data_IF_593848788975
#
_entry.id   IF_593848788975
#
_cell.length_a   1.000
_cell.length_b   1.000
_cell.length_c   1.000
_cell.angle_alpha   90.00
_cell.angle_beta   90.00
_cell.angle_gamma   90.00
#
_symmetry.space_group_name_H-M   'P 1'
#
loop_
_entity.id
_entity.type
_entity.pdbx_description
1 polymer ?
#
# COMPACT_ATOMS: atom_id res chain seq x y z
N UNK A 1 10.41 -3.11 -7.20
CA UNK A 1 10.72 -2.35 -6.43
C UNK A 1 11.95 -1.09 -6.49
N UNK A 2 12.46 -0.62 -7.05
CA UNK A 2 13.33 0.30 -7.44
C UNK A 2 13.56 1.10 -5.91
N UNK A 3 12.14 1.44 -5.71
CA UNK A 3 12.51 2.75 -5.13
C UNK A 3 12.18 2.00 -3.37
N UNK A 4 12.32 0.83 -2.67
CA UNK A 4 12.09 0.43 -1.39
C UNK A 4 13.75 -0.27 -1.65
N UNK A 5 14.37 -0.69 -2.92
CA UNK A 5 15.56 -1.10 -2.45
C UNK A 5 16.32 0.60 -2.06
N UNK A 6 15.97 1.28 -2.69
CA UNK A 6 16.64 2.99 -2.70
C UNK A 6 16.55 3.30 -1.13
N UNK A 7 15.12 3.24 -0.97
CA UNK A 7 15.19 3.60 1.11
C UNK A 7 15.76 2.89 1.96
N UNK A 8 15.90 1.30 1.21
CA UNK A 8 16.40 0.71 2.73
C UNK A 8 18.23 0.92 2.14
N UNK A 9 19.00 0.87 1.21
CA UNK A 9 20.05 1.63 0.77
C UNK A 9 20.37 2.86 1.29
N UNK A 10 19.48 3.30 1.97
CA UNK A 10 19.32 5.22 2.92
C UNK A 10 19.35 6.18 1.72
N UNK A 11 19.12 6.21 0.71
CA UNK A 11 18.27 7.20 -0.15
C UNK A 11 16.68 7.64 0.33
N UNK A 12 17.12 9.05 0.54
CA UNK A 12 16.17 9.80 1.50
C UNK A 12 14.68 9.53 0.10
N UNK A 13 13.82 9.87 0.71
CA UNK A 13 12.27 10.63 0.01
C UNK A 13 12.77 11.95 -0.57
N UNK A 14 12.77 12.53 -1.87
CA UNK A 14 13.10 13.57 -2.59
C UNK A 14 11.66 14.05 -3.30
N UNK A 15 11.76 15.02 -3.68
CA UNK A 15 10.80 15.79 -4.91
C UNK A 15 10.40 14.64 -6.10
N UNK A 16 11.97 14.39 -6.78
CA UNK A 16 11.92 13.23 -7.65
C UNK A 16 10.94 12.22 -7.14
N UNK A 17 11.47 11.77 -6.35
CA UNK A 17 10.55 10.19 -5.52
C UNK A 17 8.57 10.46 -5.67
N UNK A 18 8.79 12.09 -5.65
CA UNK A 18 7.09 12.68 -5.95
C UNK A 18 6.55 12.26 -6.79
N UNK A 19 7.68 12.88 -7.85
CA UNK A 19 6.94 13.60 -9.09
C UNK A 19 6.93 11.51 -9.81
N UNK A 20 7.96 11.00 -9.78
CA UNK A 20 8.39 9.77 -9.94
C UNK A 20 7.23 8.82 -9.69
N UNK A 21 6.16 8.56 -8.62
CA UNK A 21 5.15 8.42 -7.86
C UNK A 21 4.53 8.31 -8.72
N UNK A 22 4.04 10.00 -8.87
CA UNK A 22 3.14 10.52 -9.72
C UNK A 22 2.73 10.21 -11.28
N UNK A 23 3.98 9.93 -11.85
CA UNK A 23 4.29 9.45 -13.27
C UNK A 23 3.92 7.85 -13.28
N UNK A 24 3.88 7.06 -12.31
CA UNK A 24 3.68 5.52 -12.42
C UNK A 24 2.30 5.60 -11.82
N UNK A 25 1.49 6.63 -10.81
CA UNK A 25 0.31 6.37 -10.34
C UNK A 25 -0.69 6.83 -11.46
N UNK A 26 -0.38 7.77 -12.62
CA UNK A 26 -1.05 8.04 -13.27
C UNK A 26 -0.37 7.83 -14.95
N UNK A 27 0.29 7.21 -15.25
CA UNK A 27 0.83 6.70 -16.32
C UNK A 27 0.97 7.67 -17.20
N UNK A 28 1.76 8.79 -16.90
CA UNK A 28 2.34 10.35 -17.47
C UNK A 28 3.57 10.09 -17.15
N UNK A 29 3.80 11.46 -18.03
CA UNK A 29 5.45 11.81 -18.08
C UNK A 29 5.57 13.23 -17.72
N UNK A 30 4.38 13.68 -17.30
CA UNK A 30 4.66 15.24 -16.64
C UNK A 30 4.91 15.15 -15.20
N UNK A 31 4.88 16.39 -14.77
CA UNK A 31 4.98 16.64 -13.34
C UNK A 31 4.25 17.74 -12.46
N UNK A 32 5.02 18.53 -11.97
CA UNK A 32 4.37 19.45 -10.78
C UNK A 32 3.74 20.13 -11.78
N UNK A 33 2.10 20.47 -11.32
CA UNK A 33 1.43 21.74 -11.76
C UNK A 33 1.77 22.87 -12.09
N UNK A 34 1.30 23.47 -13.28
CA UNK A 34 1.60 24.91 -13.96
C UNK A 34 0.40 25.30 -14.58
N UNK A 35 -0.81 24.85 -14.57
CA UNK A 35 -2.04 25.28 -15.19
C UNK A 35 -3.05 26.20 -13.69
N UNK A 36 -3.40 27.43 -13.13
CA UNK A 36 -4.61 27.59 -12.41
C UNK A 36 -5.63 26.53 -12.11
N UNK A 37 -6.44 26.99 -11.27
CA UNK A 37 -7.31 26.17 -11.52
C UNK A 37 -7.88 24.86 -10.39
N UNK A 38 -6.71 24.71 -9.92
CA UNK A 38 -6.82 23.13 -9.35
C UNK A 38 -7.43 23.35 -7.74
N UNK A 39 -8.31 22.68 -7.34
CA UNK A 39 -9.24 22.68 -5.92
C UNK A 39 -8.59 21.35 -5.13
N UNK A 40 -9.07 20.78 -4.05
CA UNK A 40 -9.56 19.77 -3.66
C UNK A 40 -10.52 19.75 -3.24
N UNK A 41 -11.37 18.77 -3.82
CA UNK A 41 -13.12 18.47 -3.24
C UNK A 41 -12.97 17.29 -2.58
N UNK A 42 -14.65 17.79 -1.99
CA UNK A 42 -14.94 16.18 -1.10
C UNK A 42 -15.89 15.41 -2.16
N UNK A 43 -16.04 14.40 -1.61
CA UNK A 43 -16.82 13.33 -2.34
C UNK A 43 -18.60 13.97 -2.62
N UNK A 44 -18.69 14.76 -1.94
CA UNK A 44 -19.98 16.25 -2.90
C UNK A 44 -19.58 16.93 -3.86
N UNK A 45 -18.33 16.93 -4.22
CA UNK A 45 -17.74 18.03 -4.87
C UNK A 45 -17.33 19.64 -4.69
N UNK A 46 -17.68 19.49 -3.41
CA UNK A 46 -17.30 21.18 -2.29
C UNK A 46 -15.95 20.96 -2.29
N UNK A 47 -15.84 22.38 -2.25
CA UNK A 47 -13.95 23.14 -2.69
C UNK A 47 -13.83 22.88 -1.24
N UNK A 48 -13.07 21.95 -0.69
CA UNK A 48 -12.67 22.03 0.58
C UNK A 48 -10.98 23.05 0.61
N UNK A 49 -10.17 23.35 -0.41
CA UNK A 49 -8.98 24.00 -0.49
C UNK A 49 -8.37 24.17 -2.12
N UNK A 50 -8.67 25.16 -1.71
CA UNK A 50 -7.58 26.22 -3.16
C UNK A 50 -6.07 26.24 -2.55
N UNK A 51 -4.69 25.36 -3.57
CA UNK A 51 -4.20 25.31 -3.44
C UNK A 51 -3.78 26.54 -4.32
N UNK A 52 -1.83 26.65 -4.15
CA UNK A 52 -1.73 27.84 -4.65
C UNK A 52 -1.16 27.61 -6.26
N UNK A 53 -1.42 28.42 -7.39
CA UNK A 53 -1.37 27.87 -8.90
C UNK A 53 0.06 27.98 -9.15
N UNK A 54 0.86 29.43 -8.11
CA UNK A 54 2.20 29.32 -8.73
C UNK A 54 3.16 28.08 -8.08
N UNK A 55 3.85 27.89 -9.43
CA UNK A 55 4.69 26.86 -9.98
C UNK A 55 6.34 26.83 -8.88
N UNK A 56 6.35 28.05 -8.31
CA UNK A 56 7.62 28.52 -7.77
C UNK A 56 7.53 28.15 -6.20
N UNK A 57 6.10 28.61 -5.87
CA UNK A 57 5.89 28.77 -4.71
C UNK A 57 5.50 26.93 -4.74
N UNK A 58 4.87 26.21 -5.08
CA UNK A 58 4.65 24.63 -5.30
C UNK A 58 5.87 23.94 -5.18
N UNK A 59 6.99 24.17 -5.66
CA UNK A 59 8.50 23.78 -5.45
C UNK A 59 9.25 24.36 -4.26
N UNK A 60 9.21 25.68 -3.65
CA UNK A 60 9.41 25.62 -2.61
C UNK A 60 8.66 25.16 -0.97
N UNK A 61 7.46 24.99 -1.70
CA UNK A 61 6.40 23.88 -0.26
C UNK A 61 7.52 23.08 0.03
N UNK A 62 7.30 22.63 -1.22
CA UNK A 62 8.01 20.85 -1.19
C UNK A 62 8.98 20.78 -1.16
N UNK A 63 10.43 21.91 -1.50
CA UNK A 63 11.70 22.06 -1.11
C UNK A 63 11.69 21.64 0.79
N UNK A 64 10.58 22.43 1.16
CA UNK A 64 10.38 22.59 2.94
C UNK A 64 9.95 21.34 3.45
N UNK A 65 8.75 20.62 2.68
CA UNK A 65 8.37 19.76 3.10
C UNK A 65 9.64 18.15 2.99
N UNK A 66 10.02 18.20 1.96
CA UNK A 66 11.40 17.36 2.04
C UNK A 66 12.64 17.72 2.81
N UNK A 67 13.06 18.66 3.02
CA UNK A 67 13.68 19.41 4.80
C UNK A 67 13.18 18.78 5.75
N UNK A 68 11.48 18.90 6.11
CA UNK A 68 11.47 18.43 6.98
C UNK A 68 11.42 17.05 7.21
N UNK A 69 11.20 16.22 6.68
CA UNK A 69 10.93 14.25 6.87
C UNK A 69 12.32 14.04 6.40
N UNK A 70 13.52 14.80 6.15
CA UNK A 70 14.51 14.46 5.86
C UNK A 70 15.84 14.98 7.13
N UNK A 71 15.80 15.92 7.82
CA UNK A 71 16.78 16.33 8.36
C UNK A 71 15.63 16.01 10.00
N UNK A 72 16.64 15.63 10.53
CA UNK A 72 16.53 15.23 11.89
C UNK A 72 17.35 16.29 12.63
N UNK A 73 16.37 17.64 12.64
CA UNK A 73 17.10 18.32 13.94
C UNK A 73 16.71 18.34 14.93
N UNK A 74 17.55 18.44 16.25
CA UNK A 74 17.53 18.35 17.63
C UNK A 74 16.11 17.95 18.77
N UNK A 75 14.85 18.75 17.61
CA UNK A 75 13.42 18.48 18.20
C UNK A 75 12.32 17.09 18.73
N UNK A 76 13.49 16.33 18.67
CA UNK A 76 12.79 14.37 19.01
C UNK A 76 11.58 14.78 18.99
N UNK A 77 10.80 15.18 17.66
CA UNK A 77 9.44 14.72 17.28
C UNK A 77 9.39 13.16 16.73
N UNK A 78 8.96 12.80 17.55
CA UNK A 78 8.19 11.27 17.05
C UNK A 78 7.72 11.34 15.02
N UNK A 79 8.54 10.81 14.69
CA UNK A 79 8.26 10.15 13.19
C UNK A 79 6.83 9.81 13.22
N UNK A 80 6.11 9.57 13.90
CA UNK A 80 4.46 9.40 13.52
C UNK A 80 3.96 10.41 13.67
N UNK A 81 4.17 11.51 14.15
CA UNK A 81 3.64 12.95 14.54
C UNK A 81 4.52 13.33 12.94
N UNK A 82 5.74 13.32 12.57
CA UNK A 82 6.13 14.11 11.32
C UNK A 82 5.01 13.37 10.39
N UNK A 83 4.71 12.08 10.34
CA UNK A 83 4.30 11.37 9.19
C UNK A 83 2.69 12.14 9.01
N UNK A 84 2.28 12.54 10.21
CA UNK A 84 1.00 13.76 9.99
C UNK A 84 1.30 14.90 9.24
N UNK A 85 1.85 15.23 9.82
CA UNK A 85 2.73 16.85 9.63
C UNK A 85 2.82 16.58 7.61
N UNK A 86 3.24 15.42 7.38
CA UNK A 86 3.89 15.14 5.87
C UNK A 86 2.28 15.39 5.30
N UNK A 87 1.45 14.45 5.32
CA UNK A 87 0.40 13.68 5.29
C UNK A 87 -0.23 15.21 5.06
N UNK A 88 -0.59 16.03 5.85
CA UNK A 88 -1.36 17.07 5.69
C UNK A 88 -0.86 18.16 4.54
N UNK A 89 0.61 18.50 4.57
CA UNK A 89 1.11 19.83 3.75
C UNK A 89 1.10 19.11 2.58
N UNK A 90 1.40 18.09 1.79
CA UNK A 90 1.27 17.27 0.90
C UNK A 90 -0.24 17.39 0.50
N UNK A 91 -0.95 16.98 1.11
CA UNK A 91 -2.47 17.35 0.43
C UNK A 91 -2.61 18.95 0.38
N UNK A 92 -2.46 19.91 1.32
CA UNK A 92 -2.38 21.01 0.59
C UNK A 92 -1.43 21.72 -0.03
N UNK A 93 0.01 21.06 -0.70
CA UNK A 93 0.65 21.97 -1.30
C UNK A 93 -0.13 21.46 -2.86
N UNK A 94 -0.47 19.95 -2.49
CA UNK A 94 -1.23 19.39 -3.95
C UNK A 94 -0.59 19.83 -4.97
N UNK A 95 0.72 19.15 -5.33
CA UNK A 95 1.50 19.50 -6.40
C UNK A 95 1.46 19.16 -7.65
N UNK A 96 0.60 17.83 -8.24
CA UNK A 96 0.30 17.35 -9.02
C UNK A 96 -1.28 17.71 -10.14
N UNK A 97 -1.54 17.92 -10.92
CA UNK A 97 -2.67 17.95 -11.99
C UNK A 97 -4.16 17.29 -11.71
N UNK A 98 -3.44 16.13 -10.88
CA UNK A 98 -4.41 14.90 -10.34
C UNK A 98 -3.44 13.24 -9.77
N UNK A 99 -4.43 12.82 -8.84
CA UNK A 99 -3.65 12.25 -8.34
C UNK A 99 -2.89 11.94 -7.05
N UNK A 100 -2.95 13.10 -6.61
CA UNK A 100 -2.28 13.99 -5.24
C UNK A 100 -2.80 12.96 -3.90
N UNK A 101 -4.03 12.99 -3.73
CA UNK A 101 -4.35 11.64 -2.78
C UNK A 101 -4.02 10.33 -2.59
N UNK A 102 -3.72 9.42 -3.86
CA UNK A 102 -3.25 8.38 -4.13
C UNK A 102 -1.30 8.36 -3.85
N UNK A 103 -0.77 9.58 -4.55
CA UNK A 103 0.90 9.66 -4.15
C UNK A 103 0.72 9.97 -2.34
N UNK A 104 0.30 11.04 -2.14
CA UNK A 104 0.10 10.94 -1.08
C UNK A 104 0.48 9.55 0.45
N UNK A 105 -0.79 9.22 0.46
CA UNK A 105 -1.25 7.81 0.59
C UNK A 105 0.10 6.86 0.47
N UNK A 106 0.57 6.91 -0.48
CA UNK A 106 1.94 5.97 -1.11
C UNK A 106 3.24 6.61 -0.65
N UNK A 107 3.38 7.72 -0.26
CA UNK A 107 4.55 8.75 0.68
C UNK A 107 3.98 8.21 2.12
N UNK A 108 2.82 8.26 2.70
CA UNK A 108 3.13 8.14 3.83
C UNK A 108 3.22 6.90 4.54
N UNK A 109 3.47 5.32 3.31
CA UNK A 109 4.07 4.25 4.08
C UNK A 109 5.50 4.12 3.55
N UNK A 110 5.68 4.70 2.09
CA UNK A 110 7.40 5.26 2.39
C UNK A 110 8.21 5.63 2.90
N UNK A 111 7.59 6.73 3.49
CA UNK A 111 8.11 7.32 4.99
C UNK A 111 8.53 6.63 6.49
N UNK A 112 7.54 5.85 6.56
CA UNK A 112 7.24 5.05 7.52
C UNK A 112 8.43 3.60 7.45
N UNK A 113 8.98 3.59 5.96
CA UNK A 113 10.00 2.31 5.55
C UNK A 113 11.32 3.05 5.87
N UNK A 114 11.24 4.59 5.31
CA UNK A 114 12.09 5.16 5.37
C UNK A 114 12.70 5.54 6.54
N UNK A 115 12.20 5.70 8.32
CA UNK A 115 12.37 5.84 9.23
C UNK A 115 12.52 4.43 10.20
N UNK A 116 12.62 3.19 9.75
CA UNK A 116 12.75 2.34 9.64
C UNK A 116 11.58 1.93 10.69
N UNK A 117 10.65 2.06 11.46
CA UNK A 117 9.40 1.84 11.56
C UNK A 117 8.62 0.49 10.97
N UNK A 118 8.80 0.59 9.43
CA UNK A 118 8.22 -0.52 8.66
C UNK A 118 9.41 -1.20 7.85
N UNK A 119 9.43 -3.00 7.92
CA UNK A 119 10.75 -3.54 7.21
C UNK A 119 9.92 -3.57 5.31
N UNK A 120 8.38 -3.07 5.50
CA UNK A 120 7.72 -3.58 3.92
C UNK A 120 6.60 -2.82 4.17
N UNK A 121 6.50 -1.92 2.87
CA UNK A 121 5.25 -0.96 2.76
C UNK A 121 3.86 -1.58 2.42
N UNK A 122 3.00 -2.33 3.90
CA UNK A 122 2.17 -3.58 3.93
C UNK A 122 1.12 -2.79 4.97
N UNK A 123 1.61 -1.80 5.52
CA UNK A 123 0.53 -1.32 6.09
C UNK A 123 -0.40 -0.60 5.65
N UNK A 124 -1.73 -0.81 5.55
CA UNK A 124 -2.97 -0.42 4.87
C UNK A 124 -4.04 0.89 5.43
N UNK A 125 -2.78 1.38 5.15
CA UNK A 125 -3.26 3.11 6.39
C UNK A 125 -4.82 3.53 5.48
N UNK A 126 -4.86 3.51 4.11
CA UNK A 126 -5.51 3.85 2.55
C UNK A 126 -7.17 3.61 3.60
N UNK A 127 -7.21 1.89 4.14
CA UNK A 127 -8.78 1.23 4.69
C UNK A 127 -9.85 2.69 5.63
N UNK A 128 -8.55 3.00 6.74
CA UNK A 128 -9.09 3.48 7.69
C UNK A 128 -9.63 5.20 7.21
N UNK A 129 -8.89 5.63 6.43
CA UNK A 129 -9.10 6.69 5.39
C UNK A 129 -10.31 6.65 4.94
N UNK A 130 -10.73 5.59 4.06
CA UNK A 130 -12.24 5.43 3.29
C UNK A 130 -13.10 5.21 4.20
N UNK A 131 -13.22 4.29 5.20
CA UNK A 131 -13.94 3.63 6.52
C UNK A 131 -14.22 5.16 7.33
N UNK A 132 -13.33 6.20 7.22
CA UNK A 132 -13.79 7.37 8.05
C UNK A 132 -14.04 8.77 7.00
N UNK A 133 -14.03 8.43 5.77
CA UNK A 133 -13.54 9.79 5.13
C UNK A 133 -14.69 11.09 5.26
N UNK A 134 -15.22 11.09 6.22
CA UNK A 134 -16.21 12.24 6.86
C UNK A 134 -15.11 12.99 7.90
N UNK A 135 -14.62 12.09 8.69
CA UNK A 135 -13.71 12.69 9.48
C UNK A 135 -12.71 13.55 9.22
N UNK A 136 -12.00 12.40 8.32
CA UNK A 136 -10.26 12.99 7.39
C UNK A 136 -10.92 14.22 7.12
N UNK A 137 -11.19 14.52 6.01
CA UNK A 137 -11.81 16.04 5.60
C UNK A 137 -11.67 17.06 6.96
N UNK A 138 -12.74 16.56 7.40
CA UNK A 138 -13.32 17.58 8.93
C UNK A 138 -12.18 17.48 9.49
N UNK A 139 -11.09 16.96 9.91
CA UNK A 139 -9.75 17.48 10.64
C UNK A 139 -9.02 17.48 9.78
N UNK A 140 -8.93 17.82 8.69
CA UNK A 140 -7.96 18.08 7.48
C UNK A 140 -8.21 19.45 7.29
N UNK A 141 -10.09 20.02 7.20
CA UNK A 141 -9.88 21.30 7.35
C UNK A 141 -9.92 22.11 8.58
N UNK A 142 -9.93 21.47 9.68
CA UNK A 142 -9.81 21.80 11.10
C UNK A 142 -8.58 22.53 10.88
N UNK A 143 -7.61 21.81 10.69
CA UNK A 143 -5.79 22.44 10.33
C UNK A 143 -5.59 23.54 9.47
N UNK A 144 -6.45 23.76 8.45
CA UNK A 144 -6.74 25.13 7.44
C UNK A 144 -7.31 26.09 8.51
N UNK A 145 -8.09 26.06 8.50
CA UNK A 145 -8.83 26.62 9.42
C UNK A 145 -8.74 27.62 10.52
N UNK A 146 -8.68 26.71 11.49
CA UNK A 146 -8.76 26.73 13.25
C UNK A 146 -7.35 25.97 13.73
N UNK A 147 -6.28 26.05 13.08
CA UNK A 147 -4.71 25.59 13.58
C UNK A 147 -4.66 24.29 14.62
N UNK A 148 -6.26 23.20 13.90
CA UNK A 148 -6.46 22.40 14.85
C UNK A 148 -5.08 20.90 14.55
N UNK A 149 -4.55 21.10 14.71
CA UNK A 149 -2.80 20.24 14.80
C UNK A 149 -3.53 19.05 15.37
N UNK A 150 -3.77 19.35 16.82
CA UNK A 150 -3.86 18.24 17.93
C UNK A 150 -5.44 16.77 17.18
N UNK A 151 -6.49 17.47 17.00
CA UNK A 151 -7.19 16.43 16.01
C UNK A 151 -6.96 15.83 15.09
N UNK A 152 -6.06 16.27 14.05
CA UNK A 152 -5.16 15.96 12.60
C UNK A 152 -4.46 14.48 13.25
N UNK A 153 -2.93 14.93 14.32
CA UNK A 153 -2.39 14.31 14.26
C UNK A 153 -2.84 12.88 15.42
N UNK A 154 -4.05 13.24 16.11
CA UNK A 154 -4.65 12.12 16.52
C UNK A 154 -5.34 11.10 16.07
N UNK A 155 -5.83 11.79 14.79
CA UNK A 155 -7.13 10.81 13.83
C UNK A 155 -5.49 10.16 13.14
N UNK A 156 -4.84 10.61 12.47
CA UNK A 156 -2.90 10.07 11.85
C UNK A 156 -2.74 9.01 12.39
N UNK A 157 -2.59 9.14 13.98
CA UNK A 157 -2.12 7.72 14.99
C UNK A 157 -3.07 6.89 15.52
N UNK A 158 -4.58 7.07 15.59
CA UNK A 158 -5.75 5.88 15.45
C UNK A 158 -5.64 5.70 14.36
N UNK A 159 -5.47 6.25 12.99
CA UNK A 159 -5.42 5.33 12.03
C UNK A 159 -4.17 4.49 11.35
N UNK A 160 -2.98 4.76 11.89
CA UNK A 160 -1.71 3.80 12.02
C UNK A 160 -2.06 2.80 13.19
N UNK A 161 -2.76 2.91 14.31
CA UNK A 161 -2.76 1.85 15.35
C UNK A 161 -4.03 0.99 14.97
N UNK A 162 -5.05 1.62 14.32
CA UNK A 162 -5.91 0.70 13.80
C UNK A 162 -5.38 -0.65 12.31
N UNK A 163 -4.82 0.16 11.81
CA UNK A 163 -4.33 -0.51 10.81
C UNK A 163 -3.61 -1.32 10.81
N UNK A 164 -2.12 -0.95 12.08
CA UNK A 164 -0.99 -1.69 12.12
C UNK A 164 -1.26 -3.11 13.06
N UNK A 165 -2.52 -3.14 13.70
CA UNK A 165 -3.53 -4.10 14.89
C UNK A 165 -4.15 -5.42 13.33
N UNK A 166 -5.05 -4.40 12.11
CA UNK A 166 -5.35 -5.00 11.68
C UNK A 166 -4.75 -5.77 10.77
N UNK A 167 -3.31 -5.64 10.05
CA UNK A 167 -2.37 -5.96 9.16
C UNK A 167 -1.86 -7.15 10.15
N UNK A 168 -1.33 -7.07 11.18
CA UNK A 168 -1.54 -7.98 12.00
C UNK A 168 -2.14 -9.44 12.07
N UNK A 169 -3.22 -9.29 12.61
CA UNK A 169 -4.33 -10.08 12.82
C UNK A 169 -4.14 -10.48 11.33
N UNK A 170 -4.23 -10.37 10.24
CA UNK A 170 -4.37 -10.69 8.96
C UNK A 170 -3.31 -11.50 8.47
N UNK A 171 -2.07 -11.06 8.95
CA UNK A 171 -0.60 -11.77 8.96
C UNK A 171 -0.50 -12.97 9.45
N UNK A 172 -1.23 -13.25 10.95
CA UNK A 172 -1.07 -13.99 11.75
C UNK A 172 -2.10 -15.47 11.35
N UNK A 173 -3.49 -14.59 10.47
CA UNK A 173 -4.16 -15.84 9.88
C UNK A 173 -3.95 -16.18 8.42
N UNK A 174 -3.00 -15.73 7.70
CA UNK A 174 -2.52 -15.98 6.77
C UNK A 174 -1.36 -16.87 7.02
N UNK A 175 -0.47 -16.74 8.16
CA UNK A 175 0.73 -17.98 8.68
C UNK A 175 -0.42 -18.61 9.22
N UNK A 176 -1.26 -19.04 9.93
CA UNK A 176 -1.92 -20.33 10.67
C UNK A 176 -2.29 -21.06 9.37
N UNK A 177 -3.35 -20.73 8.46
CA UNK A 177 -3.51 -21.15 7.42
C UNK A 177 -3.12 -21.52 6.77
N UNK A 178 -1.63 -20.85 6.27
CA UNK A 178 -0.41 -21.72 5.39
C UNK A 178 -0.07 -23.15 6.14
N UNK A 179 0.41 -22.71 7.35
CA UNK A 179 0.48 -23.99 8.77
C UNK A 179 -0.34 -25.46 8.89
N UNK A 180 -1.85 -25.14 8.42
CA UNK A 180 -2.47 -26.08 8.43
C UNK A 180 -2.86 -26.57 6.89
N UNK A 181 -2.72 -25.87 6.20
CA UNK A 181 -3.12 -26.33 5.02
C UNK A 181 -1.68 -27.24 4.47
N UNK A 182 -0.30 -26.74 4.84
CA UNK A 182 0.85 -27.59 4.62
C UNK A 182 0.59 -28.98 5.22
N UNK A 183 -0.11 -28.97 6.21
CA UNK A 183 -0.34 -30.26 7.09
C UNK A 183 -1.07 -31.04 6.56
N UNK A 184 -2.07 -30.27 6.09
CA UNK A 184 -3.39 -31.48 5.49
C UNK A 184 -2.75 -31.92 3.88
N UNK A 185 -2.12 -31.22 3.50
CA UNK A 185 -1.33 -31.32 1.64
C UNK A 185 -0.91 -32.68 2.38
N UNK A 186 0.62 -32.93 3.70
CA UNK A 186 1.31 -33.80 3.76
C UNK A 186 0.42 -34.76 4.09
N UNK A 187 -0.38 -34.98 4.95
CA UNK A 187 -1.61 -36.26 5.19
C UNK A 187 -2.23 -36.75 3.97
N UNK A 188 -3.12 -35.83 2.69
CA UNK A 188 -3.95 -35.95 2.09
C UNK A 188 -3.04 -36.60 0.65
N UNK A 189 -1.95 -35.70 0.26
CA UNK A 189 -1.34 -35.80 -0.61
C UNK A 189 0.11 -35.75 -0.62
N UNK A 190 0.84 -36.73 0.16
CA UNK A 190 1.92 -36.52 0.38
C UNK A 190 3.04 -36.84 -1.04
N UNK A 191 2.44 -37.50 -1.83
CA UNK A 191 3.46 -37.38 -2.97
C UNK A 191 3.42 -36.60 -3.59
N UNK A 192 2.60 -35.09 -3.72
CA UNK A 192 3.03 -33.64 -4.13
C UNK A 192 3.31 -33.09 -3.62
N UNK A 193 3.47 -33.10 -1.97
CA UNK A 193 3.69 -32.62 -0.98
C UNK A 193 5.18 -32.14 -1.29
N UNK A 194 5.56 -30.53 -1.10
CA UNK A 194 6.38 -29.92 -1.08
C UNK A 194 6.01 -28.60 -0.08
N UNK A 195 7.36 -27.86 0.77
CA UNK A 195 6.97 -26.46 0.80
C UNK A 195 6.65 -25.20 0.41
N UNK A 196 7.61 -25.58 -0.53
CA UNK A 196 8.07 -24.97 -2.13
C UNK A 196 6.33 -24.93 -2.87
N UNK A 197 5.61 -25.45 -2.90
CA UNK A 197 4.61 -25.27 -3.50
C UNK A 197 3.29 -24.76 -2.42
N UNK A 198 3.63 -24.57 -1.14
CA UNK A 198 2.55 -24.78 -0.01
C UNK A 198 3.05 -23.01 -0.23
N UNK A 199 4.16 -22.75 -0.22
CA UNK A 199 4.42 -21.45 0.15
C UNK A 199 4.30 -20.87 -1.54
N UNK A 200 4.07 -21.44 -2.87
CA UNK A 200 3.78 -20.75 -4.09
C UNK A 200 2.41 -20.45 -3.62
N UNK A 201 1.18 -21.44 -3.66
CA UNK A 201 -0.36 -21.15 -3.05
C UNK A 201 -0.63 -19.78 -2.08
N UNK A 202 0.47 -19.80 -1.07
CA UNK A 202 0.10 -18.30 -0.37
C UNK A 202 0.86 -17.32 -0.62
N UNK A 203 1.46 -16.98 -1.99
CA UNK A 203 2.10 -16.29 -2.55
C UNK A 203 1.47 -15.27 -3.56
N UNK A 204 0.71 -16.74 -4.34
CA UNK A 204 -0.13 -16.32 -5.39
C UNK A 204 -1.80 -17.01 -4.89
N UNK A 205 -2.28 -16.38 -4.62
CA UNK A 205 -3.80 -16.44 -4.53
C UNK A 205 -4.48 -16.94 -5.46
N UNK A 206 -4.17 -16.53 -6.35
CA UNK A 206 -4.73 -17.20 -8.06
C UNK A 206 -3.43 -18.00 -8.09
N UNK A 207 -3.53 -19.00 -8.65
CA UNK A 207 -2.65 -19.83 -9.44
C UNK A 207 -2.88 -20.34 -10.76
N UNK A 208 -1.60 -21.11 -11.22
CA UNK A 208 -2.02 -21.31 -12.70
C UNK A 208 -0.79 -22.81 -13.16
N UNK A 209 -0.64 -23.21 -14.21
CA UNK A 209 0.24 -24.23 -14.55
C UNK A 209 1.74 -23.36 -14.83
N UNK A 210 1.65 -22.21 -15.75
CA UNK A 210 3.17 -21.44 -15.81
C UNK A 210 3.64 -21.17 -14.63
N UNK A 211 3.13 -20.53 -13.19
CA UNK A 211 3.38 -20.78 -12.53
C UNK A 211 4.59 -21.64 -11.46
N UNK A 212 3.69 -22.95 -11.53
CA UNK A 212 4.62 -23.66 -10.97
C UNK A 212 5.83 -24.59 -11.94
N UNK A 213 5.74 -23.65 -13.36
CA UNK A 213 7.00 -24.41 -14.25
C UNK A 213 7.42 -22.93 -13.88
N UNK A 214 7.65 -21.73 -13.72
CA UNK A 214 8.23 -20.99 -13.54
C UNK A 214 9.26 -20.56 -12.36
N UNK A 215 8.65 -21.59 -10.80
CA UNK A 215 9.37 -21.97 -9.95
C UNK A 215 10.16 -22.90 -10.03
N UNK A 216 9.90 -23.74 -10.91
CA UNK A 216 10.74 -24.93 -11.55
C UNK A 216 10.15 -26.28 -10.13
N UNK A 217 9.10 -26.06 -9.88
CA UNK A 217 8.23 -27.37 -9.20
C UNK A 217 7.92 -28.31 -9.60
N UNK A 218 7.80 -27.91 -11.19
CA UNK A 218 6.96 -29.03 -11.73
C UNK A 218 6.91 -28.78 -13.37
N UNK A 219 7.58 -29.81 -14.36
CA UNK A 219 6.91 -29.91 -15.90
C UNK A 219 5.36 -29.37 -16.01
N UNK A 220 4.74 -28.81 -16.83
CA UNK A 220 3.80 -28.68 -17.38
C UNK A 220 2.88 -29.46 -16.97
N UNK A 221 2.77 -30.79 -17.78
CA UNK A 221 2.41 -32.17 -17.17
C UNK A 221 2.09 -32.26 -15.80
N UNK A 222 3.29 -32.08 -15.16
CA UNK A 222 3.07 -32.59 -13.66
C UNK A 222 2.70 -31.65 -12.93
N UNK A 223 2.70 -30.04 -13.44
CA UNK A 223 1.94 -28.88 -12.18
C UNK A 223 0.52 -29.30 -13.08
N UNK A 224 0.25 -29.61 -13.81
CA UNK A 224 -1.37 -29.86 -14.35
C UNK A 224 -1.99 -31.02 -13.12
N UNK A 225 -1.33 -32.08 -13.32
CA UNK A 225 -1.60 -32.89 -11.78
C UNK A 225 -1.81 -32.69 -11.19
N UNK A 226 -0.31 -31.90 -10.32
CA UNK A 226 -0.63 -31.38 -8.96
C UNK A 226 -2.00 -30.42 -8.59
N UNK A 227 -2.02 -29.49 -9.40
CA UNK A 227 -2.89 -28.74 -9.22
C UNK A 227 -4.61 -29.24 -9.03
N UNK A 228 -4.66 -29.98 -10.29
CA UNK A 228 -5.98 -31.09 -10.36
C UNK A 228 -6.42 -32.17 -8.77
N UNK A 229 -5.36 -32.36 -8.61
CA UNK A 229 -5.08 -33.34 -6.86
C UNK A 229 -5.57 -32.15 -6.04
N UNK A 230 -4.97 -31.06 -5.96
CA UNK A 230 -5.14 -30.01 -4.80
C UNK A 230 -6.96 -29.22 -5.17
N UNK A 231 -7.03 -29.18 -6.33
CA UNK A 231 -8.78 -29.17 -6.69
C UNK A 231 -9.74 -30.46 -5.89
N UNK A 232 -9.09 -31.66 -6.71
CA UNK A 232 -10.11 -32.60 -5.88
C UNK A 232 -10.12 -33.30 -4.44
N UNK A 233 -9.06 -32.47 -3.83
CA UNK A 233 -9.15 -32.73 -2.16
C UNK A 233 -9.58 -31.23 -1.85
N UNK A 234 -9.89 -30.47 -2.66
CA UNK A 234 -10.55 -29.42 -1.94
C UNK A 234 -10.02 -27.90 -1.65
N UNK A 235 -8.33 -28.09 -1.67
CA UNK A 235 -7.81 -27.00 -1.37
C UNK A 235 -7.78 -25.82 -2.21
N UNK A 236 -8.51 -26.23 -3.87
CA UNK A 236 -8.58 -25.00 -4.37
C UNK A 236 -9.99 -25.13 -5.14
N UNK A 237 -10.37 -24.01 -5.61
CA UNK A 237 -11.39 -23.73 -6.67
C UNK A 237 -10.57 -23.75 -8.01
N UNK A 238 -11.38 -24.01 -8.81
CA UNK A 238 -11.01 -23.30 -10.27
C UNK A 238 -12.29 -22.51 -10.74
N UNK A 239 -11.32 -21.16 -11.59
CA UNK A 239 -12.06 -20.22 -12.62
C UNK A 239 -11.88 -20.52 -14.31
N UNK A 240 -12.22 -20.37 -15.09
CA UNK A 240 -12.02 -20.48 -16.60
C UNK A 240 -12.52 -19.02 -17.02
N UNK A 241 -11.04 -18.34 -17.02
CA UNK A 241 -11.74 -16.97 -18.16
C UNK A 241 -10.51 -16.83 -19.64
N UNK A 242 -11.63 -17.03 -20.51
CA UNK A 242 -11.03 -17.35 -21.61
C UNK A 242 -10.38 -19.08 -21.85
N UNK A 243 -9.27 -18.78 -22.69
CA UNK A 243 -8.78 -20.26 -22.69
C UNK A 243 -8.06 -20.50 -21.27
N UNK A 244 -7.91 -19.17 -20.30
CA UNK A 244 -6.99 -19.85 -18.78
C UNK A 244 -8.02 -20.22 -18.10
N UNK A 245 -7.03 -21.09 -17.28
CA UNK A 245 -7.84 -22.18 -16.13
C UNK A 245 -6.77 -21.23 -14.51
N UNK A 246 -7.47 -20.55 -13.71
CA UNK A 246 -7.12 -19.26 -12.41
C UNK A 246 -7.35 -21.02 -11.88
N UNK A 247 -6.44 -21.06 -10.30
CA UNK A 247 -6.90 -22.18 -9.64
C UNK A 247 -6.52 -21.38 -7.76
N UNK A 248 -7.84 -21.34 -7.56
CA UNK A 248 -7.99 -20.30 -6.25
C UNK A 248 -7.77 -20.69 -4.83
N UNK A 249 -6.82 -20.22 -4.30
CA UNK A 249 -6.61 -20.66 -2.49
C UNK A 249 -7.61 -20.06 -1.92
N UNK A 250 -8.66 -20.39 -1.91
CA UNK A 250 -10.13 -20.01 -1.14
C UNK A 250 -9.41 -19.63 0.15
N UNK A 251 -8.82 -20.39 0.86
CA UNK A 251 -8.72 -20.40 2.65
C UNK A 251 -8.13 -18.86 2.43
N UNK A 252 -7.19 -18.37 1.78
CA UNK A 252 -6.17 -17.16 1.52
C UNK A 252 -6.68 -16.32 0.86
N UNK A 253 -7.48 -16.44 0.37
CA UNK A 253 -9.06 -15.10 -1.15
C UNK A 253 -9.30 -14.48 0.42
N UNK A 254 -10.47 -15.49 1.58
CA UNK A 254 -10.92 -14.96 2.37
C UNK A 254 -10.51 -14.49 3.13
N UNK A 255 -9.10 -14.78 3.38
CA UNK A 255 -8.14 -13.74 4.72
C UNK A 255 -8.22 -12.40 3.82
N UNK A 256 -7.29 -12.66 2.85
CA UNK A 256 -7.62 -10.77 2.26
C UNK A 256 -8.60 -10.60 1.47
N UNK A 257 -10.15 -10.85 1.31
CA UNK A 257 -10.98 -10.53 0.99
C UNK A 257 -11.98 -9.86 1.85
N UNK A 258 -11.37 -9.88 3.08
CA UNK A 258 -12.38 -9.52 4.69
C UNK A 258 -12.01 -7.82 5.02
#
# INVERSE_FOLDING_TARGET
>A
MVWLSKIKEGHPLTINTFIELFQIVKERQDGIRSIPGTCLKNGAGEVIYTPSDNKYDILRLLGNLETFINVHDKDDIDSLIKLAILHYQFECIHPFPDGNGRVGRILNVLYLVQEQLLNFPILYLSRYIIENKTEYYRALKGVTENQDWERWILYVLDSVEQTAKNTLSKVKDIYTSRERMAQEIKNKLSSIYSKELVDLLFEQPYCKISFLVSRDLAKAQTASKYLRQLLEAGFLDVQSIGREKYYINRQLWDILTR
#
